data_IF_396960648871
#
_entry.id   IF_396960648871
#
_cell.length_a   1.000
_cell.length_b   1.000
_cell.length_c   1.000
_cell.angle_alpha   90.00
_cell.angle_beta   90.00
_cell.angle_gamma   90.00
#
_symmetry.space_group_name_H-M   'P 1'
#
loop_
_entity.id
_entity.type
_entity.pdbx_description
1 polymer ?
#
# COMPACT_ATOMS: atom_id res chain seq x y z
N UNK A 1 -16.12 19.07 -24.82
CA UNK A 1 -16.29 19.83 -23.70
C UNK A 1 -15.64 20.01 -22.55
N UNK A 2 -14.75 20.19 -22.47
CA UNK A 2 -14.03 20.21 -21.21
C UNK A 2 -14.59 20.82 -20.11
N UNK A 3 -14.15 20.16 -18.78
CA UNK A 3 -13.94 20.91 -17.61
C UNK A 3 -13.39 19.87 -16.70
N UNK A 4 -12.41 18.84 -16.50
CA UNK A 4 -11.72 19.12 -15.52
C UNK A 4 -11.62 20.14 -14.76
N UNK A 5 -11.97 20.00 -13.24
CA UNK A 5 -11.42 20.71 -12.41
C UNK A 5 -10.68 19.86 -11.42
N UNK A 6 -9.46 19.55 -11.54
CA UNK A 6 -8.84 18.88 -10.72
C UNK A 6 -8.54 20.39 -9.66
N UNK A 7 -9.25 19.61 -8.82
CA UNK A 7 -8.66 20.54 -7.13
C UNK A 7 -7.42 19.36 -6.08
N UNK A 8 -6.21 19.39 -6.62
CA UNK A 8 -5.45 18.98 -6.17
C UNK A 8 -4.91 19.97 -5.00
N UNK A 9 -5.64 19.72 -4.30
CA UNK A 9 -5.20 20.45 -2.14
C UNK A 9 -4.12 19.35 -1.88
N UNK A 10 -2.80 19.38 -2.77
CA UNK A 10 -1.68 19.16 -2.24
C UNK A 10 -1.07 20.04 -1.18
N UNK A 11 -1.37 19.94 0.26
CA UNK A 11 -1.08 20.39 1.41
C UNK A 11 0.01 19.60 1.59
N UNK A 12 1.58 19.90 0.69
CA UNK A 12 2.66 19.66 1.53
C UNK A 12 3.07 20.17 2.85
N UNK A 13 2.28 20.17 4.06
CA UNK A 13 2.73 19.70 4.79
C UNK A 13 3.88 19.36 5.57
N UNK A 14 4.72 20.10 5.28
CA UNK A 14 6.79 19.52 5.72
C UNK A 14 6.60 19.92 7.16
N UNK A 15 5.47 19.07 8.18
CA UNK A 15 5.03 19.17 9.59
C UNK A 15 6.62 19.03 10.49
N UNK A 16 7.48 20.09 10.85
CA UNK A 16 7.56 20.02 12.05
C UNK A 16 7.13 19.42 12.99
N UNK A 17 7.08 17.99 14.24
CA UNK A 17 6.15 17.83 14.91
C UNK A 17 6.31 18.67 15.83
N UNK A 18 5.17 19.50 15.65
CA UNK A 18 4.73 20.43 16.82
C UNK A 18 3.62 19.79 16.83
N UNK A 19 3.21 19.06 18.45
CA UNK A 19 2.41 18.32 18.89
C UNK A 19 1.15 19.56 19.34
N UNK A 20 0.41 19.17 17.91
CA UNK A 20 -1.34 19.93 18.14
C UNK A 20 -1.73 19.05 18.83
N UNK A 21 -2.46 19.72 20.06
CA UNK A 21 -3.15 19.55 21.23
C UNK A 21 -4.11 18.57 20.78
N UNK A 22 -4.87 17.32 21.45
CA UNK A 22 -5.33 16.03 21.01
C UNK A 22 -7.17 16.52 20.58
N UNK A 23 -6.79 17.83 21.38
CA UNK A 23 -8.40 18.75 20.87
C UNK A 23 -8.74 18.78 19.65
N UNK A 24 -7.16 19.62 19.11
CA UNK A 24 -7.54 19.49 17.21
C UNK A 24 -8.17 18.54 16.23
N UNK A 25 -7.12 17.41 17.18
CA UNK A 25 -7.46 15.93 16.34
C UNK A 25 -8.32 15.64 16.12
N UNK A 26 -9.17 15.55 17.58
CA UNK A 26 -10.92 15.30 17.50
C UNK A 26 -11.89 16.09 16.56
N UNK A 27 -11.66 17.43 16.34
CA UNK A 27 -12.19 18.12 16.20
C UNK A 27 -12.15 17.71 13.83
N UNK A 28 -10.44 17.24 13.87
CA UNK A 28 -10.57 17.26 12.42
C UNK A 28 -10.80 15.98 12.49
N UNK A 29 -10.73 15.15 12.89
CA UNK A 29 -11.67 13.70 12.38
C UNK A 29 -12.75 13.32 12.59
N UNK A 30 -13.41 14.75 13.66
CA UNK A 30 -15.19 14.71 13.28
C UNK A 30 -15.49 15.45 11.80
N UNK A 31 -14.70 16.26 11.18
CA UNK A 31 -15.04 16.72 9.96
C UNK A 31 -14.70 16.10 9.03
N UNK A 32 -14.00 15.09 9.11
CA UNK A 32 -13.86 14.45 7.81
C UNK A 32 -14.64 13.29 7.99
N UNK A 33 -15.46 12.77 8.91
CA UNK A 33 -16.45 11.95 9.26
C UNK A 33 -17.83 12.60 9.06
N UNK A 34 -17.63 13.59 9.19
CA UNK A 34 -18.98 14.28 8.75
C UNK A 34 -18.91 14.55 7.18
N UNK A 35 -18.03 14.50 6.36
CA UNK A 35 -17.86 14.81 5.08
C UNK A 35 -17.98 13.35 4.54
N UNK A 36 -17.60 12.33 4.92
CA UNK A 36 -17.49 11.11 4.67
C UNK A 36 -19.00 10.79 4.39
N UNK A 37 -19.85 10.81 6.06
CA UNK A 37 -20.97 11.08 5.78
C UNK A 37 -21.98 11.58 5.13
N UNK A 38 -21.70 13.32 4.45
CA UNK A 38 -22.23 13.47 3.38
C UNK A 38 -22.31 13.15 1.81
N UNK A 39 -20.76 12.56 1.64
CA UNK A 39 -20.51 11.96 0.57
C UNK A 39 -21.40 10.93 0.07
N UNK A 40 -21.53 10.41 1.08
CA UNK A 40 -22.59 8.82 1.36
C UNK A 40 -23.85 8.82 1.40
N UNK A 41 -24.04 9.92 2.03
CA UNK A 41 -25.99 10.48 1.78
C UNK A 41 -25.86 11.21 0.27
N UNK A 42 -24.97 11.44 -0.20
CA UNK A 42 -25.00 11.75 -1.67
C UNK A 42 -25.25 10.65 -2.88
N UNK A 43 -23.70 10.01 -2.41
CA UNK A 43 -23.92 9.19 -3.34
C UNK A 43 -25.19 8.00 -3.72
N UNK A 44 -25.82 8.14 -1.96
CA UNK A 44 -27.04 6.91 -1.84
C UNK A 44 -28.25 7.43 -2.68
N UNK A 45 -28.45 8.87 -2.81
CA UNK A 45 -29.16 9.40 -3.66
C UNK A 45 -29.10 9.60 -4.80
N UNK A 46 -27.78 9.04 -5.65
CA UNK A 46 -27.41 8.97 -7.28
C UNK A 46 -27.94 7.52 -7.72
N UNK A 47 -27.87 7.00 -6.23
CA UNK A 47 -28.32 5.66 -6.71
C UNK A 47 -29.79 5.61 -6.56
N UNK A 48 -30.85 6.12 -6.06
CA UNK A 48 -32.21 6.17 -6.28
C UNK A 48 -32.31 5.77 -7.90
N UNK A 49 -31.94 6.57 -8.85
CA UNK A 49 -32.11 6.09 -9.76
C UNK A 49 -32.21 4.79 -10.67
N UNK A 50 -31.59 3.98 -9.68
CA UNK A 50 -31.05 2.49 -10.10
C UNK A 50 -32.29 1.86 -9.55
N UNK A 51 -32.51 0.28 -10.32
CA UNK A 51 -33.34 -0.61 -9.90
C UNK A 51 -32.64 -1.70 -9.97
N UNK A 52 -33.22 -3.22 -8.97
CA UNK A 52 -32.74 -4.26 -8.87
C UNK A 52 -31.58 -4.10 -8.38
N UNK A 53 -30.52 -5.66 -9.14
CA UNK A 53 -29.37 -5.75 -8.56
C UNK A 53 -28.66 -4.49 -8.70
N UNK A 54 -28.59 -3.83 -9.89
CA UNK A 54 -27.65 -2.09 -10.26
C UNK A 54 -27.34 -1.50 -8.65
N UNK A 55 -29.09 -1.29 -8.23
CA UNK A 55 -28.93 -0.43 -7.41
C UNK A 55 -28.44 -0.73 -6.09
N UNK A 56 -28.48 -2.32 -5.79
CA UNK A 56 -27.93 -2.70 -4.58
C UNK A 56 -26.15 -2.97 -4.68
N UNK A 57 -26.12 -2.65 -6.02
CA UNK A 57 -24.17 -2.90 -6.44
C UNK A 57 -23.93 -0.99 -5.67
N UNK A 58 -24.58 -0.33 -6.27
CA UNK A 58 -24.25 1.23 -5.90
C UNK A 58 -24.01 1.37 -4.98
N UNK A 59 -25.35 1.30 -4.14
CA UNK A 59 -25.48 1.63 -2.48
C UNK A 59 -24.24 0.59 -1.53
N UNK A 60 -23.65 -0.40 -2.04
CA UNK A 60 -22.21 -1.22 -1.49
C UNK A 60 -21.43 -0.57 -1.78
N UNK A 61 -21.06 -0.04 -3.09
CA UNK A 61 -20.17 0.68 -3.53
C UNK A 61 -20.60 1.96 -2.73
N UNK A 62 -21.06 2.95 -2.23
CA UNK A 62 -21.07 4.22 -1.67
C UNK A 62 -20.66 3.85 0.07
N UNK A 63 -21.14 2.44 0.56
CA UNK A 63 -20.92 1.91 1.98
C UNK A 63 -19.16 1.67 2.20
N UNK A 64 -18.65 1.22 1.12
CA UNK A 64 -17.10 0.95 1.15
C UNK A 64 -16.20 1.98 0.60
N UNK A 65 -17.19 3.19 -0.06
CA UNK A 65 -16.49 4.70 -0.11
C UNK A 65 -16.20 5.05 1.10
N UNK A 66 -17.55 5.43 1.86
CA UNK A 66 -17.48 5.95 2.96
C UNK A 66 -16.48 5.11 3.86
N UNK A 67 -16.69 3.51 4.14
CA UNK A 67 -15.44 2.75 5.16
C UNK A 67 -14.40 2.92 4.81
N UNK A 68 -13.78 3.65 3.63
CA UNK A 68 -12.60 3.73 3.15
C UNK A 68 -12.17 4.98 3.80
N UNK A 69 -12.92 6.04 3.90
CA UNK A 69 -13.05 7.54 3.97
C UNK A 69 -12.54 7.30 5.70
N UNK A 70 -13.83 6.82 6.37
CA UNK A 70 -13.68 6.54 7.73
C UNK A 70 -12.40 6.13 8.37
N UNK A 71 -11.90 4.70 7.42
CA UNK A 71 -10.84 4.01 7.67
C UNK A 71 -9.41 5.13 7.75
N UNK A 72 -9.58 6.01 6.69
CA UNK A 72 -8.18 7.02 6.22
C UNK A 72 -8.35 8.50 7.35
N UNK A 73 -9.37 8.68 7.61
CA UNK A 73 -9.51 9.83 8.44
C UNK A 73 -9.08 8.65 10.14
N UNK A 74 -9.33 7.77 10.54
CA UNK A 74 -8.56 6.72 11.41
C UNK A 74 -7.18 6.41 11.59
N UNK A 75 -6.38 6.64 10.63
CA UNK A 75 -5.41 6.10 10.35
C UNK A 75 -4.48 8.12 10.18
N UNK A 76 -4.92 8.76 10.06
CA UNK A 76 -4.47 9.90 10.30
C UNK A 76 -4.74 10.82 11.46
N UNK A 77 -5.31 10.53 12.39
CA UNK A 77 -6.13 11.35 13.51
C UNK A 77 -6.24 10.63 14.82
N UNK A 78 -6.36 9.36 14.35
CA UNK A 78 -6.85 8.36 16.00
C UNK A 78 -5.13 7.81 16.05
N UNK A 79 -4.57 6.95 14.52
CA UNK A 79 -3.38 6.10 14.69
C UNK A 79 -3.57 4.92 15.62
N UNK A 80 -4.53 4.38 16.14
CA UNK A 80 -4.14 3.66 17.26
C UNK A 80 -4.44 2.01 16.66
N UNK A 81 -3.73 0.95 16.89
CA UNK A 81 -3.55 -0.39 16.65
C UNK A 81 -5.33 -0.89 16.16
N UNK A 82 -5.71 -0.64 17.87
CA UNK A 82 -7.02 -1.17 17.74
C UNK A 82 -8.36 -0.33 16.73
N UNK A 83 -8.24 1.10 16.72
CA UNK A 83 -8.93 1.68 15.74
C UNK A 83 -8.43 2.04 14.36
N UNK A 84 -7.79 1.29 14.28
CA UNK A 84 -6.60 0.89 12.76
C UNK A 84 -7.51 -0.55 12.32
N UNK A 85 -7.12 -1.09 13.23
CA UNK A 85 -7.92 -3.01 13.38
C UNK A 85 -9.14 -2.71 13.04
N UNK A 86 -9.84 -1.67 13.85
CA UNK A 86 -11.84 -1.79 13.62
C UNK A 86 -11.75 -1.31 12.02
N UNK A 87 -11.22 -0.36 12.08
CA UNK A 87 -11.49 0.42 10.30
C UNK A 87 -11.50 -0.28 9.52
N UNK A 88 -9.81 -1.34 9.50
CA UNK A 88 -9.63 -1.98 8.13
C UNK A 88 -10.70 -3.58 8.51
N UNK A 89 -11.35 -3.78 9.47
CA UNK A 89 -12.68 -4.87 9.53
C UNK A 89 -13.64 -4.24 8.95
N UNK A 90 -13.93 -2.73 8.89
CA UNK A 90 -15.01 -2.72 8.85
C UNK A 90 -14.89 -2.36 7.34
N UNK A 91 -13.93 -2.10 6.71
CA UNK A 91 -13.71 -1.95 5.14
C UNK A 91 -13.69 -3.38 4.44
N UNK A 92 -13.41 -4.53 5.09
CA UNK A 92 -13.22 -5.83 4.73
C UNK A 92 -14.51 -6.18 4.55
N UNK A 93 -14.94 -6.02 5.86
CA UNK A 93 -17.09 -5.84 5.31
C UNK A 93 -17.97 -5.60 4.27
N UNK A 94 -17.40 -4.36 4.35
CA UNK A 94 -18.15 -3.83 3.41
C UNK A 94 -17.95 -4.28 2.09
N UNK A 95 -16.65 -4.37 1.81
CA UNK A 95 -16.04 -5.22 0.43
C UNK A 95 -16.48 -5.89 0.15
N UNK A 96 -16.40 -7.35 0.87
CA UNK A 96 -17.48 -8.43 0.82
C UNK A 96 -19.01 -8.38 0.92
N UNK A 97 -19.81 -7.39 1.79
CA UNK A 97 -21.39 -7.19 1.20
C UNK A 97 -21.33 -6.24 -0.06
N UNK A 98 -20.05 -5.75 -1.08
CA UNK A 98 -20.37 -5.40 -2.05
C UNK A 98 -19.68 -6.35 -3.25
N UNK A 99 -18.98 -7.36 -2.90
CA UNK A 99 -18.55 -8.21 -3.57
C UNK A 99 -19.96 -9.43 -3.52
N UNK A 100 -20.70 -9.70 -2.56
CA UNK A 100 -21.52 -10.32 -2.70
C UNK A 100 -23.04 -9.66 -3.04
N UNK A 101 -22.64 -8.55 -3.48
CA UNK A 101 -24.15 -7.75 -4.01
C UNK A 101 -23.46 -7.74 -6.00
N UNK A 102 -22.61 -7.66 -6.06
CA UNK A 102 -21.76 -8.07 -7.60
C UNK A 102 -22.26 -9.51 -8.19
N UNK A 103 -21.96 -10.46 -7.41
CA UNK A 103 -22.35 -11.82 -7.18
C UNK A 103 -24.05 -12.00 -7.73
N UNK A 104 -24.47 -11.09 -7.56
CA UNK A 104 -26.44 -11.21 -6.97
C UNK A 104 -26.43 -11.60 -8.42
N UNK A 105 -26.24 -11.28 -10.24
CA UNK A 105 -27.21 -11.65 -11.11
C UNK A 105 -25.91 -12.75 -11.74
N UNK A 106 -25.07 -13.43 -10.97
CA UNK A 106 -25.14 -14.71 -11.63
C UNK A 106 -25.71 -15.76 -10.95
N UNK A 107 -25.25 -16.86 -11.55
CA UNK A 107 -26.62 -18.37 -11.77
C UNK A 107 -25.44 -19.39 -11.18
N UNK A 108 -26.22 -20.41 -10.83
CA UNK A 108 -25.14 -21.82 -10.89
C UNK A 108 -24.25 -21.78 -10.68
N UNK A 109 -23.23 -22.20 -11.22
CA UNK A 109 -22.20 -22.79 -10.62
C UNK A 109 -21.30 -21.50 -10.61
N UNK A 110 -21.55 -19.75 -11.72
CA UNK A 110 -20.61 -19.17 -11.58
C UNK A 110 -20.95 -18.02 -10.44
N UNK A 111 -22.30 -17.91 -9.88
CA UNK A 111 -22.60 -17.78 -8.46
C UNK A 111 -21.92 -18.45 -7.18
N UNK A 112 -21.99 -19.98 -7.44
CA UNK A 112 -21.06 -20.21 -6.43
C UNK A 112 -19.56 -19.97 -5.95
N UNK A 113 -18.70 -20.19 -6.82
CA UNK A 113 -17.54 -19.41 -7.29
C UNK A 113 -17.76 -18.20 -6.87
N UNK A 114 -18.19 -16.74 -7.29
CA UNK A 114 -18.09 -15.71 -7.25
C UNK A 114 -18.22 -15.11 -5.44
N UNK A 115 -19.75 -16.43 -4.86
CA UNK A 115 -19.40 -16.40 -3.22
C UNK A 115 -18.68 -16.37 -2.66
N UNK A 116 -17.79 -17.90 -3.10
CA UNK A 116 -16.34 -18.46 -2.50
C UNK A 116 -15.31 -17.55 -2.60
N UNK A 117 -15.10 -16.93 -4.03
CA UNK A 117 -13.86 -16.17 -3.89
C UNK A 117 -13.99 -14.51 -3.36
N UNK A 118 -15.31 -14.50 -3.03
CA UNK A 118 -15.56 -13.32 -1.94
C UNK A 118 -15.17 -13.41 -0.92
N UNK A 119 -15.75 -14.76 0.00
CA UNK A 119 -15.59 -15.35 1.51
C UNK A 119 -13.72 -15.36 1.30
N UNK A 120 -12.91 -15.95 1.09
CA UNK A 120 -11.79 -16.09 0.54
C UNK A 120 -11.01 -14.89 0.73
N UNK A 121 -11.47 -13.76 -0.01
CA UNK A 121 -11.03 -12.49 -0.36
C UNK A 121 -11.19 -11.56 1.20
N UNK A 122 -12.52 -11.80 1.74
CA UNK A 122 -12.61 -11.37 3.35
C UNK A 122 -11.74 -11.84 3.93
N UNK A 123 -11.54 -13.48 4.11
CA UNK A 123 -10.83 -14.13 5.04
C UNK A 123 -9.63 -13.84 5.19
N UNK A 124 -8.88 -13.46 3.70
CA UNK A 124 -7.78 -12.46 3.85
C UNK A 124 -7.68 -11.10 4.30
N UNK A 125 -8.04 -10.17 3.72
CA UNK A 125 -8.58 -8.86 4.52
C UNK A 125 -8.64 -9.21 6.48
N UNK A 126 -8.78 -9.97 6.55
CA UNK A 126 -9.20 -9.70 8.25
C UNK A 126 -8.71 -10.35 8.89
N UNK A 127 -7.71 -11.62 8.34
CA UNK A 127 -6.29 -11.94 8.86
C UNK A 127 -5.22 -10.83 9.03
N UNK A 128 -4.84 -9.93 7.62
CA UNK A 128 -4.94 -8.69 7.49
C UNK A 128 -4.52 -7.70 8.56
N UNK A 129 -5.93 -7.07 8.92
CA UNK A 129 -6.68 -6.68 9.89
C UNK A 129 -6.22 -7.04 11.29
N UNK A 130 -5.67 -8.01 11.55
CA UNK A 130 -5.61 -8.72 13.24
C UNK A 130 -4.04 -8.68 12.69
N UNK A 131 -3.76 -9.11 12.05
CA UNK A 131 -1.82 -9.16 11.82
C UNK A 131 -0.85 -7.84 12.34
N UNK A 132 -1.70 -6.70 11.49
CA UNK A 132 -1.82 -5.43 11.36
C UNK A 132 -2.09 -4.45 12.67
N UNK A 133 -2.98 -5.37 13.65
CA UNK A 133 -3.04 -4.47 14.95
C UNK A 133 -2.20 -5.01 16.14
N UNK A 134 -1.28 -5.93 16.03
CA UNK A 134 -0.50 -6.48 17.13
C UNK A 134 0.90 -5.73 16.45
N UNK A 135 1.26 -5.51 15.62
CA UNK A 135 2.45 -4.73 15.35
C UNK A 135 2.37 -3.46 15.43
N UNK A 136 2.54 -2.55 15.83
CA UNK A 136 2.56 -1.31 15.94
C UNK A 136 3.17 -0.03 14.95
N UNK A 137 3.55 -1.00 13.62
CA UNK A 137 4.27 -0.08 12.71
C UNK A 137 3.64 0.62 12.18
N UNK A 138 3.94 1.95 11.49
CA UNK A 138 3.03 2.45 10.51
C UNK A 138 3.17 2.00 9.29
N UNK A 139 2.20 1.95 8.76
CA UNK A 139 2.35 0.67 7.42
C UNK A 139 1.33 1.72 6.27
N UNK A 140 2.10 3.13 6.09
CA UNK A 140 1.30 4.11 5.06
C UNK A 140 1.67 3.05 4.05
N UNK A 141 -0.08 2.82 2.94
CA UNK A 141 -0.02 2.42 1.52
C UNK A 141 0.82 1.85 0.82
N UNK A 142 0.46 0.60 0.52
CA UNK A 142 0.73 -1.37 0.08
C UNK A 142 1.60 -1.90 0.63
N UNK A 143 1.19 -3.01 1.15
CA UNK A 143 2.07 -3.93 1.22
C UNK A 143 3.50 -4.66 0.75
N UNK A 144 4.58 -3.80 1.13
CA UNK A 144 5.83 -4.68 -0.05
C UNK A 144 5.54 -6.16 -0.03
N UNK A 145 5.45 -6.67 -0.86
CA UNK A 145 5.97 -8.21 -1.12
C UNK A 145 7.05 -8.98 -0.61
N UNK A 146 7.21 -8.46 0.71
CA UNK A 146 8.73 -8.92 1.48
C UNK A 146 8.51 -9.44 2.79
N UNK A 147 7.26 -10.09 3.36
CA UNK A 147 6.74 -10.99 3.51
C UNK A 147 6.18 -12.30 3.47
N UNK A 148 7.69 -12.99 3.19
CA UNK A 148 7.36 -14.64 2.59
C UNK A 148 5.83 -15.20 3.92
N UNK A 149 5.01 -15.18 3.18
CA UNK A 149 4.06 -16.02 3.88
C UNK A 149 4.57 -17.52 4.93
N UNK A 150 4.27 -17.18 5.83
CA UNK A 150 4.68 -18.18 6.52
C UNK A 150 3.53 -19.78 6.26
N UNK A 151 3.64 -20.55 4.89
CA UNK A 151 3.05 -21.44 4.40
C UNK A 151 3.10 -23.03 5.33
N UNK A 152 3.89 -23.03 6.44
CA UNK A 152 4.00 -24.02 7.10
C UNK A 152 3.07 -24.72 7.82
N UNK A 153 1.98 -23.90 8.19
CA UNK A 153 0.87 -23.73 9.10
C UNK A 153 -0.30 -24.28 8.45
N UNK A 154 -0.58 -24.44 7.28
CA UNK A 154 -1.84 -24.60 6.22
C UNK A 154 -1.90 -26.01 5.95
N UNK A 155 -3.53 -25.96 5.47
CA UNK A 155 -3.76 -27.41 4.62
C UNK A 155 -2.65 -27.55 3.45
N UNK A 156 -2.71 -28.60 2.56
CA UNK A 156 -2.13 -29.22 1.82
C UNK A 156 -2.82 -28.22 0.59
N UNK A 157 -3.45 -27.97 0.22
CA UNK A 157 -3.90 -27.10 -0.75
C UNK A 157 -3.95 -25.63 -0.42
N UNK A 158 -3.73 -25.04 0.42
CA UNK A 158 -4.14 -23.92 1.51
C UNK A 158 -1.93 -23.39 0.79
N UNK A 159 -1.22 -24.54 1.10
CA UNK A 159 -0.28 -24.32 1.27
C UNK A 159 0.42 -24.31 0.08
N UNK A 160 -0.11 -25.70 -1.12
CA UNK A 160 0.27 -25.28 -2.71
C UNK A 160 -0.20 -23.41 -2.98
N UNK A 161 -1.25 -23.37 -2.85
CA UNK A 161 -1.35 -22.17 -3.89
C UNK A 161 -0.50 -20.69 -2.91
N UNK A 162 -0.40 -20.69 -1.56
CA UNK A 162 0.78 -20.09 -0.87
C UNK A 162 2.30 -19.99 -0.78
N UNK A 163 3.03 -21.09 -1.33
CA UNK A 163 3.81 -21.30 -2.08
C UNK A 163 4.19 -20.77 -3.78
N UNK A 164 3.24 -20.95 -3.89
CA UNK A 164 2.83 -20.13 -5.44
C UNK A 164 3.04 -18.56 -5.31
N UNK A 165 2.07 -18.02 -4.63
CA UNK A 165 2.10 -16.59 -4.48
C UNK A 165 3.23 -16.24 -3.77
N UNK A 166 4.35 -16.76 -2.76
CA UNK A 166 5.50 -16.44 -2.46
C UNK A 166 6.44 -16.72 -3.50
N UNK A 167 6.44 -17.49 -4.73
CA UNK A 167 7.13 -17.92 -5.95
C UNK A 167 6.77 -16.12 -6.84
N UNK A 168 5.85 -15.87 -6.70
CA UNK A 168 5.30 -14.67 -7.87
C UNK A 168 5.72 -13.81 -7.18
N UNK A 169 6.01 -13.36 -6.07
CA UNK A 169 6.07 -12.48 -4.93
C UNK A 169 7.38 -12.27 -5.58
N UNK A 170 7.89 -13.28 -5.14
CA UNK A 170 9.26 -13.02 -5.14
C UNK A 170 9.83 -12.68 -6.40
N UNK A 171 10.27 -13.44 -7.71
CA UNK A 171 10.04 -12.94 -9.28
C UNK A 171 9.69 -11.63 -9.18
N UNK A 172 8.19 -11.05 -8.95
CA UNK A 172 8.38 -9.58 -8.96
C UNK A 172 8.73 -8.55 -8.32
N UNK A 173 9.41 -9.21 -7.14
CA UNK A 173 10.90 -8.62 -5.93
C UNK A 173 12.12 -8.33 -7.54
N UNK A 174 12.63 -9.23 -8.01
CA UNK A 174 13.83 -9.85 -8.34
C UNK A 174 13.56 -8.67 -9.47
N UNK A 175 12.67 -8.60 -10.50
CA UNK A 175 12.26 -7.41 -11.56
C UNK A 175 12.60 -6.36 -11.02
N UNK A 176 11.61 -6.05 -9.80
CA UNK A 176 11.93 -4.09 -9.17
C UNK A 176 13.37 -4.24 -8.97
N UNK A 177 14.19 -5.03 -8.12
CA UNK A 177 15.31 -4.92 -7.75
C UNK A 177 16.36 -4.46 -8.96
N UNK A 178 16.19 -5.52 -10.30
CA UNK A 178 16.50 -5.35 -11.35
C UNK A 178 16.46 -3.91 -12.18
N UNK A 179 15.66 -3.45 -12.00
CA UNK A 179 15.23 -2.02 -12.33
C UNK A 179 16.10 -0.83 -11.81
N UNK A 180 15.79 -1.04 -9.93
CA UNK A 180 16.44 -0.33 -8.89
C UNK A 180 18.32 0.10 -9.40
N UNK A 181 18.72 -1.31 -9.60
CA UNK A 181 20.37 -1.86 -9.99
C UNK A 181 20.31 -1.07 -11.21
N UNK A 182 19.49 -1.10 -12.47
CA UNK A 182 20.21 -0.94 -13.75
C UNK A 182 19.85 1.01 -13.46
N UNK A 183 18.96 1.96 -13.00
CA UNK A 183 18.82 3.07 -12.20
C UNK A 183 19.93 3.75 -11.96
N UNK A 184 20.36 3.19 -10.65
CA UNK A 184 21.77 2.97 -9.70
C UNK A 184 22.67 3.26 -10.74
N UNK A 185 23.18 2.27 -11.54
CA UNK A 185 24.18 1.98 -12.75
C UNK A 185 24.26 2.93 -13.80
N UNK A 186 22.80 3.40 -14.24
CA UNK A 186 23.07 4.32 -15.28
C UNK A 186 23.28 6.15 -14.62
N UNK A 187 22.81 6.46 -13.54
CA UNK A 187 23.13 7.48 -12.92
C UNK A 187 24.33 7.49 -12.17
N UNK A 188 25.34 6.25 -11.86
CA UNK A 188 26.62 6.45 -11.49
C UNK A 188 27.45 6.55 -12.74
N UNK A 189 27.24 6.52 -14.05
CA UNK A 189 27.76 6.28 -14.93
C UNK A 189 27.53 8.15 -15.62
N UNK A 190 26.24 8.34 -15.57
CA UNK A 190 26.28 9.83 -15.23
C UNK A 190 26.93 10.99 -15.03
N UNK A 191 27.12 10.29 -13.98
CA UNK A 191 27.96 11.19 -12.97
C UNK A 191 29.72 11.61 -12.98
N UNK A 192 30.36 12.31 -13.32
CA UNK A 192 31.43 12.76 -13.87
C UNK A 192 32.45 12.13 -12.79
N UNK A 193 32.40 12.63 -11.35
CA UNK A 193 32.88 12.25 -10.53
C UNK A 193 32.55 10.29 -10.06
N UNK A 194 31.71 9.80 -10.61
CA UNK A 194 31.86 8.34 -10.19
C UNK A 194 31.96 7.36 -11.47
N UNK A 195 31.45 7.97 -12.68
CA UNK A 195 31.61 6.92 -13.97
C UNK A 195 33.00 6.66 -14.33
N UNK A 196 34.07 6.36 -13.70
CA UNK A 196 35.12 6.15 -14.07
C UNK A 196 36.01 5.33 -12.56
N UNK A 197 34.76 4.96 -12.00
CA UNK A 197 35.31 4.38 -10.75
C UNK A 197 34.65 2.55 -10.94
N UNK A 198 35.24 1.63 -10.51
CA UNK A 198 34.45 0.24 -9.92
C UNK A 198 33.95 0.07 -8.59
N UNK A 199 33.08 0.78 -9.12
CA UNK A 199 31.58 0.71 -8.39
C UNK A 199 30.62 -0.44 -8.68
N UNK A 200 30.27 -1.61 -7.99
CA UNK A 200 29.79 -2.97 -7.92
C UNK A 200 28.09 -2.55 -6.98
N UNK A 201 26.87 -2.29 -7.81
CA UNK A 201 26.11 -2.23 -7.49
C UNK A 201 25.03 -3.36 -7.47
N UNK A 202 24.38 -4.18 -6.07
CA UNK A 202 23.23 -4.89 -6.38
C UNK A 202 22.52 -4.66 -5.75
N UNK A 203 21.06 -4.97 -5.75
CA UNK A 203 20.02 -5.00 -4.90
C UNK A 203 19.32 -6.17 -4.86
N UNK A 204 18.86 -6.06 -3.37
CA UNK A 204 18.27 -7.26 -2.90
C UNK A 204 17.04 -6.88 -2.09
N UNK A 205 16.02 -7.40 -2.62
CA UNK A 205 14.62 -6.44 -1.93
C UNK A 205 14.62 -4.88 -1.04
N UNK A 206 14.80 -4.70 -2.11
CA UNK A 206 15.40 -2.71 -2.24
C UNK A 206 16.24 -1.82 -1.51
N UNK A 207 17.10 -3.19 -1.17
CA UNK A 207 18.32 -3.06 -0.36
C UNK A 207 19.78 -3.38 -0.88
N UNK A 208 19.85 -1.79 -1.45
CA UNK A 208 21.58 -1.27 -2.52
C UNK A 208 22.60 -1.58 -1.43
N UNK A 209 23.41 -2.47 -2.23
CA UNK A 209 24.73 -3.11 -1.57
C UNK A 209 25.63 -2.31 -2.69
N UNK A 210 26.73 -1.67 -2.39
CA UNK A 210 27.60 -0.36 -2.84
C UNK A 210 29.24 -1.44 -2.59
N UNK A 211 29.75 -1.82 -3.18
CA UNK A 211 30.94 -2.11 -3.40
C UNK A 211 32.19 -1.87 -3.90
N UNK A 212 33.41 -2.02 -3.72
CA UNK A 212 34.63 -1.73 -4.58
C UNK A 212 35.24 -0.42 -4.16
N UNK A 213 36.16 0.26 -5.02
CA UNK A 213 37.52 1.22 -4.12
C UNK A 213 36.95 2.53 -5.04
N UNK A 214 37.11 3.44 -4.22
CA UNK A 214 36.88 5.36 -4.79
C UNK A 214 37.96 5.72 -3.88
N UNK A 215 38.59 7.00 -4.89
CA UNK A 215 39.75 7.52 -4.08
C UNK A 215 39.54 8.49 -3.19
N UNK A 216 38.45 8.98 -2.50
CA UNK A 216 37.93 9.90 -1.75
C UNK A 216 36.87 9.38 -1.09
N UNK A 217 36.63 10.37 0.61
CA UNK A 217 35.07 9.79 0.90
C UNK A 217 33.94 10.73 0.43
N UNK A 218 34.41 11.98 -0.03
CA UNK A 218 33.67 12.51 -0.77
C UNK A 218 32.96 12.06 -2.05
N UNK A 219 33.47 10.82 -2.93
CA UNK A 219 32.98 9.70 -3.77
C UNK A 219 32.06 9.07 -3.14
N UNK A 220 32.81 8.53 -1.81
CA UNK A 220 32.06 6.98 -0.87
C UNK A 220 30.47 7.75 -0.49
N UNK A 221 30.43 9.13 -0.32
CA UNK A 221 29.28 10.13 0.11
C UNK A 221 28.46 10.09 -1.05
N UNK A 222 29.11 10.15 -2.18
CA UNK A 222 28.35 11.16 -3.49
C UNK A 222 27.11 9.75 -3.97
N UNK A 223 28.15 8.69 -4.32
CA UNK A 223 27.59 7.18 -4.49
C UNK A 223 26.29 6.62 -3.56
N UNK A 224 26.72 6.89 -2.14
CA UNK A 224 25.82 6.54 -1.67
C UNK A 224 24.31 7.57 -1.43
N UNK A 225 24.52 8.68 -1.22
CA UNK A 225 23.71 9.56 -1.73
C UNK A 225 23.34 9.14 -3.05
N UNK A 226 23.23 9.16 -3.89
CA UNK A 226 22.86 8.89 -5.73
C UNK A 226 22.04 7.86 -5.67
N UNK A 227 22.79 6.58 -4.50
CA UNK A 227 21.96 5.47 -4.31
C UNK A 227 20.56 5.61 -3.30
N UNK A 228 20.74 6.03 -2.89
CA UNK A 228 19.37 6.74 -1.52
C UNK A 228 18.29 7.27 -2.64
N UNK A 229 18.75 8.17 -3.70
CA UNK A 229 17.84 9.05 -4.54
C UNK A 229 17.02 8.56 -5.26
N UNK A 230 17.51 6.81 -5.44
CA UNK A 230 16.61 6.66 -6.59
C UNK A 230 15.39 5.79 -5.94
N UNK A 231 13.90 5.92 -7.06
CA UNK A 231 12.91 5.57 -6.12
C UNK A 231 12.99 3.84 -5.94
N UNK A 232 12.17 3.53 -5.07
CA UNK A 232 12.21 2.12 -4.23
C UNK A 232 13.44 1.54 -3.81
N UNK A 233 14.16 2.07 -3.33
CA UNK A 233 15.58 2.12 -2.20
C UNK A 233 14.95 1.95 -0.66
N UNK A 234 15.35 0.81 0.10
CA UNK A 234 14.28 1.10 1.23
C UNK A 234 15.95 1.41 2.17
N UNK A 235 16.86 0.87 1.68
CA UNK A 235 18.29 0.91 2.73
C UNK A 235 19.37 0.78 1.68
N UNK A 236 20.55 1.39 1.73
CA UNK A 236 21.85 1.54 1.54
C UNK A 236 22.70 1.49 2.41
N UNK A 237 23.66 -0.35 1.87
CA UNK A 237 24.61 -0.53 2.77
C UNK A 237 26.08 -0.18 1.88
N UNK A 238 27.22 0.52 2.62
CA UNK A 238 28.28 1.10 2.01
C UNK A 238 29.27 0.09 2.00
N UNK A 239 29.25 -0.65 1.64
CA UNK A 239 31.06 -1.13 1.30
C UNK A 239 31.94 -0.56 0.97
N UNK A 240 32.03 0.24 0.22
CA UNK A 240 33.17 1.46 -0.70
C UNK A 240 34.40 1.71 0.14
N UNK A 241 34.98 1.08 -0.70
CA UNK A 241 36.57 1.34 0.72
C UNK A 241 37.67 2.76 -0.55
N UNK A 242 38.04 3.73 0.23
CA UNK A 242 38.98 4.58 -0.01
C UNK A 242 40.54 4.06 -0.60
N UNK A 243 40.73 3.99 -1.27
CA UNK A 243 42.74 3.77 -1.69
C UNK A 243 43.12 4.79 -1.13
#
# INVERSE_FOLDING_TARGET
MNKMIALVLAASASALFAATPAYAQDASYKSLTDKATADYKQAKAACDSQSGNAKKVCMEEAKVARAKADSDAVAQYRNTPRELGKARKDVANAEYDLAKAKCGDRTGADKTTCMNDAKAAKTASLADANTGARDGTNVAQNPPATTKENCDAMDATAKAACMTRNAAGSTKVAVEDSVITTKIKADLVKDNDLKALDVHVETVNGVVMLSGFVPSQAQVKKAADLARGVEGVTDVKNGLKVK
#
